data_IF_331108008673
#
_entry.id   IF_331108008673
#
_cell.length_a   1.000
_cell.length_b   1.000
_cell.length_c   1.000
_cell.angle_alpha   90.00
_cell.angle_beta   90.00
_cell.angle_gamma   90.00
#
_symmetry.space_group_name_H-M   'P 1'
#
loop_
_entity.id
_entity.type
_entity.pdbx_description
1 polymer ?
#
# COMPACT_ATOMS: atom_id res chain seq x y z
N UNK A 1 -3.81 13.43 5.02
CA UNK A 1 -4.01 12.59 3.80
C UNK A 1 -2.76 11.92 4.27
N UNK A 2 -2.72 10.49 4.07
CA UNK A 2 -1.98 9.61 3.82
C UNK A 2 -1.62 9.22 2.13
N UNK A 3 0.11 9.47 2.05
CA UNK A 3 -0.22 9.32 0.51
C UNK A 3 -0.57 7.74 0.27
N UNK A 4 -1.20 7.46 -1.20
CA UNK A 4 -1.27 6.44 -1.61
C UNK A 4 0.31 5.28 -1.72
N UNK A 5 -0.48 3.90 -1.29
CA UNK A 5 0.75 3.23 -1.15
C UNK A 5 0.71 2.84 -2.62
N UNK A 6 2.37 3.33 -2.95
CA UNK A 6 2.67 3.01 -4.37
C UNK A 6 3.50 1.54 -5.32
N UNK A 7 2.14 1.28 -6.04
CA UNK A 7 2.30 0.08 -7.36
C UNK A 7 3.52 0.11 -7.83
N UNK A 8 4.40 -0.16 -8.35
CA UNK A 8 5.37 -0.14 -8.91
C UNK A 8 5.50 -1.66 -9.87
N UNK A 9 6.02 -1.62 -11.00
CA UNK A 9 6.15 -2.73 -12.06
C UNK A 9 7.52 -2.72 -12.93
N UNK A 10 8.21 -3.23 -12.28
CA UNK A 10 9.74 -3.29 -13.36
C UNK A 10 9.92 -3.90 -14.42
N UNK A 11 10.25 -3.68 -15.45
CA UNK A 11 9.66 -4.73 -17.24
C UNK A 11 11.36 -6.28 -16.85
N UNK A 12 10.61 -6.64 -17.15
CA UNK A 12 11.91 -8.02 -17.60
C UNK A 12 13.30 -7.00 -17.91
N UNK A 13 13.89 -8.20 -17.94
CA UNK A 13 15.47 -7.93 -18.74
C UNK A 13 15.80 -7.84 -20.33
N UNK A 14 14.75 -8.57 -20.41
CA UNK A 14 14.70 -8.58 -22.21
C UNK A 14 13.58 -8.16 -22.81
N UNK A 15 13.72 -7.83 -24.64
CA UNK A 15 12.47 -7.01 -25.07
C UNK A 15 11.41 -8.49 -25.26
N UNK A 16 10.14 -8.77 -25.00
CA UNK A 16 9.03 -9.06 -25.08
C UNK A 16 8.19 -9.17 -26.16
N UNK A 17 7.37 -9.52 -27.35
CA UNK A 17 6.55 -9.51 -28.41
C UNK A 17 4.91 -8.99 -27.27
N UNK A 18 4.53 -7.95 -27.69
CA UNK A 18 3.42 -7.72 -27.32
C UNK A 18 3.52 -6.48 -25.45
N UNK A 19 4.86 -6.13 -25.53
CA UNK A 19 5.09 -5.65 -23.86
C UNK A 19 4.66 -4.05 -23.94
N UNK A 20 4.30 -3.86 -25.00
CA UNK A 20 3.93 -2.15 -24.73
C UNK A 20 2.88 -2.36 -24.76
N UNK A 21 1.86 -2.67 -25.05
CA UNK A 21 0.53 -3.45 -25.24
C UNK A 21 0.18 -3.69 -23.26
N UNK A 22 0.43 -4.28 -22.98
CA UNK A 22 0.65 -5.10 -21.65
C UNK A 22 0.91 -3.95 -20.72
N UNK A 23 2.21 -2.66 -20.90
CA UNK A 23 2.54 -2.04 -20.48
C UNK A 23 1.30 -0.72 -20.06
N UNK A 24 0.90 -0.66 -21.89
CA UNK A 24 -0.17 0.52 -21.90
C UNK A 24 -1.60 0.16 -20.84
N UNK A 25 -1.87 -1.32 -20.32
CA UNK A 25 -2.45 -1.39 -19.46
C UNK A 25 -2.29 -1.18 -18.35
N UNK A 26 -1.24 -1.73 -18.01
CA UNK A 26 -1.08 -1.40 -16.11
C UNK A 26 -1.18 0.01 -15.90
N UNK A 27 -0.20 0.85 -16.94
CA UNK A 27 -0.77 2.57 -17.20
C UNK A 27 -2.10 2.48 -16.91
N UNK A 28 -3.00 2.24 -17.51
CA UNK A 28 -4.12 2.97 -17.60
C UNK A 28 -5.11 2.13 -16.42
N UNK A 29 -4.66 1.10 -15.61
CA UNK A 29 -5.15 0.73 -14.80
C UNK A 29 -4.98 1.10 -13.23
N UNK A 30 -3.78 2.19 -13.22
CA UNK A 30 -3.41 3.21 -11.95
C UNK A 30 -2.31 2.42 -11.77
N UNK A 31 -1.27 1.58 -12.16
CA UNK A 31 0.54 1.74 -11.43
C UNK A 31 0.91 3.03 -11.28
N UNK A 32 1.47 3.11 -10.14
CA UNK A 32 2.29 4.34 -9.70
C UNK A 32 3.45 4.81 -10.70
N UNK A 33 3.94 3.71 -11.05
CA UNK A 33 5.17 4.04 -11.49
C UNK A 33 5.54 2.48 -12.25
N UNK A 34 6.12 2.92 -13.60
CA UNK A 34 7.03 1.70 -14.44
C UNK A 34 8.53 2.22 -14.57
N UNK A 35 9.63 0.93 -14.01
CA UNK A 35 10.51 0.72 -14.42
C UNK A 35 10.92 -0.08 -15.30
N UNK A 36 11.42 0.98 -16.23
CA UNK A 36 12.19 0.15 -17.69
C UNK A 36 13.89 -0.53 -17.29
N UNK A 37 14.01 -1.70 -16.85
CA UNK A 37 15.02 -2.17 -16.64
C UNK A 37 15.40 -3.15 -18.10
N UNK A 38 16.14 -2.89 -19.16
CA UNK A 38 17.14 -3.56 -19.86
C UNK A 38 18.19 -3.46 -20.61
N UNK A 39 18.47 -4.39 -19.21
CA UNK A 39 20.62 -4.10 -18.62
C UNK A 39 21.19 -4.34 -20.61
N UNK A 40 20.62 -4.91 -21.09
CA UNK A 40 21.53 -5.76 -22.68
C UNK A 40 20.58 -4.76 -23.81
N UNK A 41 19.75 -3.87 -23.64
CA UNK A 41 19.14 -3.02 -24.38
C UNK A 41 20.18 -2.17 -25.63
N UNK A 42 20.19 -1.62 -26.50
CA UNK A 42 20.60 -1.00 -27.43
C UNK A 42 19.78 0.27 -27.26
N UNK A 43 20.36 1.96 -27.81
CA UNK A 43 19.80 3.02 -28.09
C UNK A 43 18.73 2.92 -28.94
N UNK A 44 18.83 2.38 -30.07
CA UNK A 44 17.95 3.07 -30.93
C UNK A 44 16.51 1.68 -30.44
N UNK A 45 17.02 0.69 -29.69
CA UNK A 45 15.64 -0.44 -29.66
C UNK A 45 14.87 0.43 -28.40
N UNK A 46 15.88 0.70 -27.37
CA UNK A 46 15.29 2.22 -26.27
C UNK A 46 14.65 3.12 -26.86
N UNK A 47 14.86 3.97 -28.17
CA UNK A 47 13.71 4.91 -28.32
C UNK A 47 12.71 4.30 -29.48
N UNK A 48 13.10 3.20 -30.11
CA UNK A 48 11.74 3.02 -30.38
C UNK A 48 10.53 2.77 -29.53
N UNK A 49 10.97 1.96 -28.62
CA UNK A 49 10.29 1.73 -27.35
C UNK A 49 9.85 3.04 -26.92
N UNK A 50 10.28 3.74 -26.66
CA UNK A 50 9.78 5.11 -25.76
C UNK A 50 8.98 6.34 -26.41
N UNK A 51 9.73 5.49 -28.04
CA UNK A 51 8.35 6.60 -29.42
C UNK A 51 6.66 5.83 -29.03
N UNK A 52 6.82 4.63 -28.84
CA UNK A 52 5.46 4.04 -28.67
C UNK A 52 4.35 4.89 -27.54
N UNK A 53 5.27 5.36 -26.78
CA UNK A 53 3.88 6.12 -25.66
C UNK A 53 4.12 7.50 -25.91
N UNK A 54 2.72 8.06 -25.09
CA UNK A 54 2.28 9.06 -24.87
C UNK A 54 2.85 9.75 -24.18
N UNK A 55 3.52 11.24 -24.21
CA UNK A 55 4.18 12.38 -23.07
C UNK A 55 3.45 11.68 -21.25
N UNK A 56 2.37 11.50 -21.54
CA UNK A 56 1.68 11.59 -19.94
C UNK A 56 1.92 9.87 -19.35
N UNK A 57 2.10 9.12 -20.65
CA UNK A 57 2.54 7.61 -19.83
C UNK A 57 3.90 7.40 -19.64
N UNK A 58 5.02 8.61 -20.66
CA UNK A 58 6.27 8.34 -20.33
C UNK A 58 6.17 8.93 -18.83
N UNK A 59 5.74 10.26 -18.21
CA UNK A 59 5.83 10.95 -17.20
C UNK A 59 5.24 10.04 -15.98
N UNK A 60 5.13 8.53 -16.36
CA UNK A 60 5.22 7.36 -15.11
C UNK A 60 6.34 6.52 -15.37
N UNK A 61 7.36 6.78 -16.41
CA UNK A 61 7.87 6.02 -16.43
C UNK A 61 9.64 6.19 -16.26
N UNK A 62 10.08 5.96 -15.05
CA UNK A 62 11.17 5.94 -14.63
C UNK A 62 12.67 4.54 -14.72
N UNK A 63 13.70 5.19 -15.94
CA UNK A 63 14.74 4.86 -16.58
C UNK A 63 15.52 3.53 -15.58
N UNK A 64 16.01 2.88 -15.75
CA UNK A 64 17.39 2.38 -14.93
C UNK A 64 18.66 2.63 -15.56
N UNK A 65 19.15 2.30 -17.08
CA UNK A 65 19.85 3.05 -18.48
C UNK A 65 19.66 3.63 -19.31
N UNK A 66 20.24 4.38 -19.92
CA UNK A 66 19.97 5.38 -20.96
C UNK A 66 19.04 6.67 -20.14
N UNK A 67 19.64 7.55 -19.33
CA UNK A 67 19.34 8.94 -18.43
C UNK A 67 19.06 9.73 -19.43
N UNK A 68 19.83 10.03 -20.31
CA UNK A 68 19.95 10.89 -21.53
C UNK A 68 18.63 10.87 -22.46
N UNK A 69 18.58 9.39 -22.39
CA UNK A 69 17.17 9.28 -23.04
C UNK A 69 15.89 9.57 -22.46
N UNK A 70 16.13 9.39 -21.09
CA UNK A 70 14.77 9.67 -19.95
C UNK A 70 14.74 11.27 -20.28
N UNK A 71 15.49 12.33 -20.33
CA UNK A 71 15.66 13.65 -20.15
C UNK A 71 14.82 13.95 -21.62
N UNK A 72 15.61 13.53 -22.84
CA UNK A 72 14.89 14.46 -24.28
C UNK A 72 13.25 13.79 -24.49
N UNK A 73 13.61 12.15 -24.21
CA UNK A 73 11.44 11.68 -24.28
C UNK A 73 10.94 12.47 -22.64
N UNK A 74 11.39 13.13 -21.96
CA UNK A 74 10.02 13.30 -21.04
C UNK A 74 9.96 12.46 -19.94
N UNK A 75 10.50 11.30 -19.52
CA UNK A 75 10.31 10.33 -18.64
C UNK A 75 10.40 11.25 -17.05
N UNK A 76 9.42 10.42 -15.94
CA UNK A 76 9.24 10.94 -15.04
C UNK A 76 10.18 10.54 -14.03
N UNK A 77 11.35 10.00 -14.32
CA UNK A 77 12.30 9.36 -13.44
C UNK A 77 13.35 8.63 -14.16
N UNK A 78 14.51 8.79 -13.22
CA UNK A 78 15.42 7.34 -13.59
C UNK A 78 15.92 6.86 -11.87
N UNK A 79 16.54 5.97 -12.43
CA UNK A 79 16.95 4.94 -11.05
C UNK A 79 18.55 4.61 -11.19
N UNK A 80 18.81 4.69 -10.38
CA UNK A 80 20.53 4.85 -9.87
C UNK A 80 20.61 3.08 -9.57
N UNK A 81 21.94 2.01 -10.18
CA UNK A 81 22.27 1.30 -9.95
C UNK A 81 23.62 1.15 -9.73
N UNK A 82 24.21 0.00 -10.28
CA UNK A 82 26.04 -0.10 -9.29
C UNK A 82 26.53 0.54 -11.21
N UNK A 83 25.52 0.09 -12.21
CA UNK A 83 26.12 0.64 -13.75
C UNK A 83 25.97 1.85 -14.03
N UNK A 84 25.31 2.68 -13.39
CA UNK A 84 24.47 3.74 -14.01
C UNK A 84 24.12 4.61 -12.85
N UNK A 85 24.77 5.83 -12.72
CA UNK A 85 24.76 6.78 -11.59
C UNK A 85 24.98 8.21 -12.35
N UNK A 86 25.41 8.87 -12.89
CA UNK A 86 25.51 9.82 -13.78
C UNK A 86 24.00 10.39 -14.04
N UNK A 87 23.77 11.83 -13.24
CA UNK A 87 22.89 12.25 -13.41
C UNK A 87 22.48 13.62 -14.57
N UNK A 88 22.06 13.19 -15.53
CA UNK A 88 22.03 14.20 -16.63
C UNK A 88 21.98 15.62 -16.67
N UNK A 89 22.50 16.51 -17.40
CA UNK A 89 22.61 17.88 -16.76
C UNK A 89 21.27 18.56 -16.86
N UNK A 90 21.20 19.33 -16.03
CA UNK A 90 19.33 19.87 -15.93
C UNK A 90 18.39 18.89 -15.56
N UNK A 91 18.81 17.77 -15.41
CA UNK A 91 17.50 17.03 -14.32
C UNK A 91 16.92 17.33 -13.91
N UNK A 92 15.78 17.44 -13.94
CA UNK A 92 14.72 17.96 -13.11
C UNK A 92 13.36 16.99 -12.50
N UNK A 93 13.37 15.53 -12.80
CA UNK A 93 12.74 14.04 -13.12
C UNK A 93 13.19 13.86 -11.37
N UNK A 94 12.38 12.54 -11.06
CA UNK A 94 12.30 11.51 -9.88
C UNK A 94 13.98 11.23 -10.09
N UNK A 95 14.51 10.67 -8.67
CA UNK A 95 15.41 10.02 -8.48
C UNK A 95 14.96 9.08 -7.52
N UNK A 96 16.03 7.91 -8.27
CA UNK A 96 15.47 6.72 -7.16
C UNK A 96 16.96 5.79 -7.12
N UNK A 97 16.70 4.98 -6.20
CA UNK A 97 18.05 3.76 -5.85
C UNK A 97 17.06 2.77 -5.15
N UNK A 98 18.29 1.33 -5.87
CA UNK A 98 17.98 0.29 -4.91
C UNK A 98 19.02 -0.01 -3.49
N UNK A 99 17.94 -0.45 -2.74
CA UNK A 99 19.28 -0.87 -1.16
C UNK A 99 19.49 -2.03 -1.06
N UNK A 100 20.28 -2.13 -0.48
CA UNK A 100 20.13 -4.21 0.08
C UNK A 100 20.34 -4.29 1.72
N UNK A 101 20.66 -3.21 2.44
CA UNK A 101 20.09 -2.78 3.88
C UNK A 101 19.83 -1.58 4.59
N UNK A 102 19.70 -1.35 5.62
CA UNK A 102 19.36 -0.71 6.47
C UNK A 102 20.10 0.82 6.44
N UNK A 103 21.77 0.21 6.14
CA UNK A 103 22.89 1.67 6.31
C UNK A 103 22.52 2.02 5.14
N UNK A 104 22.23 1.46 4.04
CA UNK A 104 22.32 2.07 2.34
C UNK A 104 21.20 2.76 2.45
N UNK A 105 19.88 2.22 2.86
CA UNK A 105 18.49 3.35 3.34
C UNK A 105 19.03 4.79 3.75
N UNK A 106 19.65 4.31 5.34
CA UNK A 106 20.07 6.00 5.94
C UNK A 106 20.73 6.78 5.12
N UNK A 107 21.77 6.23 4.57
CA UNK A 107 22.82 7.23 3.64
C UNK A 107 21.97 7.84 2.51
N UNK A 108 21.59 7.21 1.71
CA UNK A 108 20.95 7.61 0.54
C UNK A 108 19.48 8.13 0.33
N UNK A 109 18.51 8.17 2.15
CA UNK A 109 17.43 9.18 2.52
C UNK A 109 16.82 10.06 2.10
N UNK A 110 18.04 11.34 2.03
CA UNK A 110 18.05 12.66 1.91
C UNK A 110 18.41 12.77 0.01
N UNK A 111 18.98 11.97 -0.46
CA UNK A 111 18.97 12.56 -1.66
C UNK A 111 18.61 12.08 -2.69
N UNK A 112 16.96 11.24 -2.70
CA UNK A 112 16.35 10.31 -3.60
C UNK A 112 15.08 10.58 -3.38
N UNK A 113 13.99 10.90 -4.09
CA UNK A 113 12.32 10.82 -3.98
C UNK A 113 12.07 9.72 -3.29
N UNK A 114 12.16 8.16 -3.64
CA UNK A 114 12.19 7.31 -2.91
C UNK A 114 13.53 5.97 -3.21
N UNK A 115 13.49 5.23 -2.02
CA UNK A 115 14.58 3.82 -2.54
C UNK A 115 13.70 2.81 -2.45
N UNK A 116 14.29 1.32 -2.40
CA UNK A 116 13.44 0.64 -3.07
C UNK A 116 14.54 -0.20 -1.91
N UNK A 117 14.00 -1.25 -1.10
CA UNK A 117 14.59 -2.29 -0.01
C UNK A 117 14.33 -3.30 -0.73
N UNK A 118 16.04 -3.95 -0.96
CA UNK A 118 15.31 -5.99 -1.43
C UNK A 118 16.44 -6.59 -0.42
N UNK A 119 16.45 -7.77 -0.56
CA UNK A 119 15.29 -8.96 -0.77
C UNK A 119 14.34 -8.87 0.26
N UNK A 120 12.69 -8.61 0.15
CA UNK A 120 12.16 -8.54 1.20
C UNK A 120 11.27 -10.09 1.70
N UNK A 121 10.71 -10.99 0.56
CA UNK A 121 11.00 -12.38 0.48
C UNK A 121 12.09 -12.67 -0.50
N UNK A 122 11.83 -14.18 -0.43
CA UNK A 122 12.29 -15.04 -1.14
C UNK A 122 12.13 -14.98 -2.89
N UNK A 123 12.96 -15.02 -3.50
CA UNK A 123 12.99 -14.72 -5.22
C UNK A 123 12.06 -15.66 -5.60
N UNK A 124 10.86 -15.22 -6.35
CA UNK A 124 10.14 -15.82 -7.05
C UNK A 124 10.49 -16.46 -8.38
N UNK A 125 11.41 -15.73 -8.80
CA UNK A 125 11.95 -15.58 -10.64
C UNK A 125 13.55 -16.01 -10.18
N UNK A 126 14.29 -15.61 -9.22
CA UNK A 126 15.81 -16.11 -8.85
C UNK A 126 16.12 -17.24 -8.21
N UNK A 127 16.79 -18.30 -8.26
CA UNK A 127 17.09 -19.41 -7.59
C UNK A 127 18.53 -18.66 -6.75
N UNK A 128 18.34 -18.95 -5.54
CA UNK A 128 19.75 -18.52 -4.69
C UNK A 128 19.04 -16.90 -4.13
N UNK A 129 18.59 -16.02 -4.32
CA UNK A 129 17.80 -15.40 -3.61
C UNK A 129 17.24 -15.14 -2.24
N UNK A 130 17.79 -15.31 -1.42
CA UNK A 130 16.54 -15.84 0.02
C UNK A 130 16.40 -14.08 0.69
N UNK A 131 15.28 -14.34 1.95
CA UNK A 131 14.80 -13.45 2.31
C UNK A 131 15.89 -13.00 2.99
N UNK A 132 16.39 -11.21 2.72
CA UNK A 132 17.52 -10.29 3.46
C UNK A 132 17.19 -10.35 4.68
N UNK A 133 16.04 -10.21 5.62
CA UNK A 133 15.48 -9.10 6.58
C UNK A 133 14.78 -10.40 6.88
N UNK A 134 14.65 -10.17 8.68
CA UNK A 134 13.22 -10.76 9.48
C UNK A 134 12.12 -9.64 9.59
N UNK A 135 11.27 -10.41 9.93
CA UNK A 135 9.69 -9.32 10.05
C UNK A 135 10.18 -9.04 11.60
N UNK A 136 10.44 -8.94 12.73
CA UNK A 136 11.13 -8.38 13.51
C UNK A 136 12.13 -7.05 13.35
N UNK A 137 13.18 -6.98 12.32
CA UNK A 137 13.73 -6.62 11.98
C UNK A 137 13.64 -5.33 10.78
N UNK A 138 12.00 -5.86 10.22
CA UNK A 138 11.80 -4.44 9.33
C UNK A 138 10.94 -3.72 10.32
N UNK A 139 9.77 -4.32 11.54
CA UNK A 139 8.98 -3.79 12.07
C UNK A 139 10.20 -2.85 12.79
N UNK A 140 10.95 -3.07 13.38
CA UNK A 140 12.22 -2.32 14.07
C UNK A 140 12.70 -1.47 13.42
N UNK A 141 13.00 -1.62 12.48
CA UNK A 141 13.16 -0.53 10.83
C UNK A 141 12.42 0.60 10.75
N UNK A 142 10.91 0.32 11.18
CA UNK A 142 9.81 1.00 10.93
C UNK A 142 9.82 1.74 11.88
N UNK A 143 9.64 1.21 13.33
CA UNK A 143 9.84 1.96 14.40
C UNK A 143 10.61 3.09 14.60
N UNK A 144 11.76 2.79 13.84
CA UNK A 144 12.98 3.75 13.85
C UNK A 144 12.90 4.89 12.79
N UNK A 145 12.13 4.88 12.17
CA UNK A 145 11.82 5.65 11.02
C UNK A 145 12.58 5.28 9.49
N UNK A 146 13.69 4.48 9.79
CA UNK A 146 14.25 4.09 8.56
C UNK A 146 13.40 3.55 7.53
N UNK A 147 12.42 2.70 7.37
CA UNK A 147 11.04 2.33 7.06
C UNK A 147 10.13 3.26 7.12
N UNK A 148 9.94 3.99 5.84
CA UNK A 148 8.56 4.97 6.35
C UNK A 148 7.99 4.88 4.50
N UNK A 149 7.55 6.19 4.31
CA UNK A 149 6.34 6.09 2.99
C UNK A 149 7.78 6.29 1.88
N UNK A 150 9.00 6.53 1.58
CA UNK A 150 10.14 7.19 1.17
C UNK A 150 10.43 5.52 0.39
N UNK A 151 10.34 4.40 1.10
CA UNK A 151 10.94 3.34 1.29
C UNK A 151 9.96 2.01 0.57
N UNK A 152 10.41 1.42 -0.62
CA UNK A 152 9.16 0.44 -0.94
C UNK A 152 9.96 -0.72 -1.44
N UNK A 153 9.18 -2.01 -1.00
CA UNK A 153 9.68 -3.21 -0.78
C UNK A 153 9.52 -3.64 -2.18
N UNK A 154 10.61 -4.35 -2.50
CA UNK A 154 11.58 -5.40 -3.75
C UNK A 154 11.50 -6.43 -3.67
N UNK A 155 11.53 -7.59 -4.27
CA UNK A 155 11.95 -8.90 -3.79
C UNK A 155 10.57 -9.64 -3.55
N UNK A 156 10.34 -10.99 -4.12
CA UNK A 156 8.95 -11.63 -4.15
C UNK A 156 7.89 -11.10 -3.78
N UNK A 157 7.76 -9.83 -3.74
CA UNK A 157 6.36 -9.54 -3.76
C UNK A 157 4.71 -10.25 -4.55
N UNK A 158 3.89 -10.08 -3.81
CA UNK A 158 2.67 -10.90 -4.50
C UNK A 158 1.92 -10.08 -3.58
N UNK A 159 0.66 -10.06 -4.37
CA UNK A 159 -0.73 -9.53 -4.07
C UNK A 159 -1.18 -9.84 -2.15
N UNK A 160 -0.92 -10.88 -1.97
CA UNK A 160 -1.39 -11.67 -0.74
C UNK A 160 -0.01 -11.68 0.72
N UNK A 161 0.91 -10.77 0.01
CA UNK A 161 1.59 -9.97 0.92
C UNK A 161 1.86 -8.37 1.10
N UNK A 162 0.89 -8.23 0.63
CA UNK A 162 1.00 -6.67 0.43
C UNK A 162 0.42 -6.01 1.65
N UNK A 163 -0.54 -6.74 2.28
CA UNK A 163 -1.27 -6.10 3.70
C UNK A 163 0.35 -6.36 4.94
N UNK A 164 0.84 -7.43 4.81
CA UNK A 164 2.63 -7.32 5.60
C UNK A 164 3.37 -6.42 5.07
N UNK A 165 3.58 -6.23 3.86
CA UNK A 165 4.46 -4.97 3.57
C UNK A 165 3.90 -3.64 4.04
N UNK A 166 2.80 -3.58 3.61
CA UNK A 166 2.35 -1.99 4.16
C UNK A 166 2.46 -2.23 5.85
N UNK A 167 1.87 -3.10 6.91
CA UNK A 167 2.12 -3.10 8.11
C UNK A 167 3.34 -2.32 8.56
N UNK A 168 4.59 -3.21 7.69
CA UNK A 168 6.11 -3.05 8.24
C UNK A 168 6.46 -1.46 7.90
N UNK A 169 5.49 -0.71 7.29
CA UNK A 169 5.36 1.13 6.86
C UNK A 169 6.06 1.02 5.36
N UNK A 170 5.98 0.69 5.06
CA UNK A 170 6.56 0.47 3.11
C UNK A 170 5.58 1.48 2.40
N UNK A 171 6.10 2.68 1.97
CA UNK A 171 5.32 3.34 1.22
C UNK A 171 4.82 2.69 -0.22
N UNK A 172 5.25 1.64 -0.72
CA UNK A 172 5.10 0.92 -2.03
C UNK A 172 5.39 -0.24 -1.74
N UNK A 173 4.71 -1.15 -3.25
CA UNK A 173 5.56 -2.36 -3.38
C UNK A 173 5.69 -2.69 -4.75
N UNK A 174 6.88 -3.06 -5.06
CA UNK A 174 7.84 -3.01 -6.71
C UNK A 174 7.74 -4.61 -6.77
N UNK A 175 6.63 -4.51 -7.69
CA UNK A 175 6.22 -6.46 -8.43
C UNK A 175 7.20 -6.35 -9.69
N UNK A 176 7.78 -7.65 -10.40
CA UNK A 176 8.38 -7.94 -11.23
C UNK A 176 7.60 -9.31 -11.95
N UNK A 177 8.28 -10.31 -11.30
CA UNK A 177 8.09 -11.67 -11.44
C UNK A 177 6.59 -11.90 -11.28
N UNK A 178 5.75 -11.55 -10.56
CA UNK A 178 4.49 -11.57 -10.59
C UNK A 178 3.65 -11.76 -11.33
N UNK A 179 3.62 -10.55 -11.71
CA UNK A 179 3.02 -9.81 -12.82
C UNK A 179 3.40 -10.43 -14.07
N UNK A 180 4.39 -10.59 -14.03
CA UNK A 180 5.17 -10.88 -15.58
C UNK A 180 4.71 -12.48 -16.17
N UNK A 181 4.91 -13.48 -14.65
CA UNK A 181 4.24 -14.58 -14.90
C UNK A 181 2.64 -14.74 -15.08
N UNK A 182 1.65 -13.45 -14.98
CA UNK A 182 0.71 -13.90 -15.72
C UNK A 182 0.18 -12.99 -16.72
N UNK A 183 0.94 -12.05 -17.62
CA UNK A 183 1.00 -11.33 -18.51
C UNK A 183 -0.06 -11.84 -19.60
N UNK A 184 -0.29 -13.09 -20.06
CA UNK A 184 -1.06 -14.01 -21.02
C UNK A 184 -1.93 -14.49 -20.46
N UNK A 185 -2.70 -14.31 -18.91
CA UNK A 185 -3.81 -14.49 -18.10
C UNK A 185 -4.98 -14.11 -18.68
N UNK A 186 -5.60 -14.87 -18.98
CA UNK A 186 -7.48 -13.72 -18.99
C UNK A 186 -7.87 -13.17 -17.76
N UNK A 187 -6.99 -13.58 -16.58
CA UNK A 187 -7.42 -12.81 -15.67
C UNK A 187 -6.20 -11.29 -15.19
N UNK A 188 -5.45 -11.44 -15.89
CA UNK A 188 -4.53 -10.39 -16.16
C UNK A 188 -5.15 -8.76 -15.52
N UNK A 189 -5.98 -8.49 -16.02
CA UNK A 189 -7.00 -7.42 -15.79
C UNK A 189 -7.49 -7.52 -14.35
N UNK A 190 -7.63 -8.48 -14.14
CA UNK A 190 -8.73 -8.26 -12.50
C UNK A 190 -7.50 -8.70 -11.35
N UNK A 191 -6.65 -9.47 -11.63
CA UNK A 191 -5.51 -9.17 -10.65
C UNK A 191 -5.05 -8.20 -10.56
N UNK A 192 -4.81 -7.40 -11.49
CA UNK A 192 -3.65 -5.73 -10.96
C UNK A 192 -4.71 -5.02 -10.54
N UNK A 193 -5.96 -4.86 -11.08
CA UNK A 193 -7.50 -4.74 -10.14
C UNK A 193 -7.42 -4.50 -9.24
N UNK A 194 -6.92 -6.27 -8.30
CA UNK A 194 -7.50 -6.23 -6.81
C UNK A 194 -5.93 -5.65 -6.32
N UNK A 195 -4.47 -5.71 -6.95
CA UNK A 195 -3.38 -5.32 -6.56
C UNK A 195 -3.61 -3.62 -5.96
N UNK A 196 -4.42 -3.22 -7.06
CA UNK A 196 -4.24 -1.45 -7.17
C UNK A 196 -4.89 -1.30 -5.98
N UNK A 197 -6.58 -2.08 -6.04
CA UNK A 197 -7.62 -1.93 -4.85
C UNK A 197 -6.78 -2.39 -3.74
N UNK A 198 -6.27 -3.15 -3.16
CA UNK A 198 -5.45 -3.52 -1.87
C UNK A 198 -4.55 -2.66 -1.42
N UNK A 199 -3.92 -2.04 -2.26
CA UNK A 199 -2.77 -0.81 -2.20
C UNK A 199 -3.60 0.68 -1.25
N UNK A 200 -5.30 0.59 -2.11
CA UNK A 200 -5.89 1.55 -1.93
C UNK A 200 -6.48 1.92 -0.43
N UNK A 201 -6.79 0.60 -0.44
CA UNK A 201 -7.80 0.11 0.86
C UNK A 201 -6.42 0.24 2.25
N UNK A 202 -5.22 0.19 1.90
CA UNK A 202 -4.19 -0.05 2.99
C UNK A 202 -3.95 1.17 3.31
N UNK A 203 -4.51 2.24 2.75
CA UNK A 203 -4.07 3.78 2.78
C UNK A 203 -5.34 4.16 3.70
N UNK A 204 -6.57 3.93 3.82
CA UNK A 204 -7.55 4.04 4.08
C UNK A 204 -7.53 4.42 5.49
N UNK A 205 -7.75 5.15 6.65
CA UNK A 205 -7.64 4.77 8.22
C UNK A 205 -8.79 4.29 8.99
N UNK A 206 -8.64 2.80 9.34
CA UNK A 206 -9.75 2.41 9.68
C UNK A 206 -9.91 2.71 11.20
N UNK A 207 -11.44 2.72 11.41
CA UNK A 207 -11.95 3.65 12.56
C UNK A 207 -13.08 2.57 12.97
N UNK A 208 -12.63 2.01 14.13
CA UNK A 208 -13.57 1.58 14.92
C UNK A 208 -14.76 2.37 16.19
N UNK A 209 -15.92 2.31 15.52
CA UNK A 209 -17.20 3.09 16.40
C UNK A 209 -18.08 1.43 17.11
N UNK A 210 -17.58 1.78 18.41
CA UNK A 210 -18.14 1.29 19.53
C UNK A 210 -19.69 1.58 20.43
N UNK A 211 -20.75 1.34 19.49
CA UNK A 211 -22.29 2.51 19.72
C UNK A 211 -23.11 1.26 19.99
N UNK A 212 -24.18 1.76 20.39
CA UNK A 212 -25.72 1.44 20.05
C UNK A 212 -25.97 1.83 18.26
N UNK A 213 -26.65 0.57 18.20
CA UNK A 213 -27.57 0.56 16.62
C UNK A 213 -28.62 1.53 17.10
N UNK A 214 -29.06 2.41 15.70
CA UNK A 214 -29.76 3.08 15.29
C UNK A 214 -30.60 2.72 14.46
N UNK A 215 -31.93 2.12 14.44
CA UNK A 215 -32.66 1.68 12.83
C UNK A 215 -33.07 3.30 12.20
N UNK A 216 -33.03 4.30 12.82
CA UNK A 216 -33.26 5.70 12.09
C UNK A 216 -32.11 5.70 11.17
N UNK A 217 -30.86 5.47 11.68
CA UNK A 217 -29.63 5.78 11.35
C UNK A 217 -29.34 7.16 11.79
N UNK A 218 -29.94 8.03 12.48
CA UNK A 218 -29.43 9.63 13.06
C UNK A 218 -28.75 9.95 14.06
N UNK A 219 -28.03 8.73 14.79
CA UNK A 219 -27.49 8.33 15.76
C UNK A 219 -26.68 6.87 15.42
N UNK A 220 -26.26 6.72 17.07
CA UNK A 220 -25.00 5.16 17.00
C UNK A 220 -24.41 4.96 15.75
N UNK A 221 -24.20 3.43 15.04
CA UNK A 221 -22.78 3.18 14.72
C UNK A 221 -23.56 3.99 12.85
N UNK A 222 -24.70 3.32 13.17
CA UNK A 222 -24.87 3.81 11.39
C UNK A 222 -24.42 5.48 11.14
N UNK A 223 -24.44 6.20 12.01
CA UNK A 223 -24.40 7.76 11.95
C UNK A 223 -22.45 7.78 12.13
N UNK A 224 -22.26 7.20 12.56
CA UNK A 224 -20.87 7.16 12.74
C UNK A 224 -19.89 6.21 11.50
N UNK A 225 -20.49 5.44 11.10
CA UNK A 225 -20.01 4.90 9.77
C UNK A 225 -20.71 5.91 8.11
N UNK A 226 -21.58 6.82 8.65
CA UNK A 226 -21.90 7.89 7.24
C UNK A 226 -20.67 8.96 7.68
N UNK A 227 -20.20 9.16 8.49
CA UNK A 227 -19.21 10.74 9.26
C UNK A 227 -18.11 9.98 8.87
N UNK A 228 -17.61 8.79 8.81
CA UNK A 228 -16.17 7.80 8.86
C UNK A 228 -16.17 8.17 7.32
N UNK A 229 -16.94 7.86 6.65
CA UNK A 229 -17.11 7.41 5.66
C UNK A 229 -17.06 8.68 4.40
N UNK A 230 -17.42 10.00 4.61
CA UNK A 230 -18.00 11.05 4.22
C UNK A 230 -16.32 12.23 4.77
N UNK A 231 -15.15 11.45 5.48
CA UNK A 231 -14.40 11.91 5.68
C UNK A 231 -13.19 11.49 5.58
N UNK A 232 -13.69 9.93 4.26
CA UNK A 232 -12.63 9.26 3.95
C UNK A 232 -12.21 7.93 4.80
N UNK A 233 -12.79 7.81 5.60
CA UNK A 233 -11.96 6.80 6.81
C UNK A 233 -12.84 5.52 6.32
N UNK A 234 -12.43 4.36 6.53
CA UNK A 234 -13.15 3.01 6.67
C UNK A 234 -13.94 3.28 8.14
N UNK A 235 -15.22 2.51 8.02
CA UNK A 235 -15.71 2.12 9.45
C UNK A 235 -15.83 1.05 9.92
N UNK A 236 -15.43 0.64 11.17
CA UNK A 236 -15.46 -0.67 11.54
C UNK A 236 -16.69 -0.47 13.12
N UNK A 237 -17.24 -1.48 13.43
CA UNK A 237 -17.99 -1.48 14.73
C UNK A 237 -18.20 -2.46 15.27
N UNK A 238 -18.40 -2.00 16.67
CA UNK A 238 -18.55 -3.05 17.76
C UNK A 238 -19.95 -2.47 18.35
N UNK A 239 -21.04 -3.21 18.29
CA UNK A 239 -22.47 -2.66 19.04
C UNK A 239 -22.79 -3.11 20.46
N UNK A 240 -22.94 -2.31 21.15
CA UNK A 240 -23.12 -2.23 22.41
C UNK A 240 -24.34 -2.47 23.16
N UNK A 241 -25.59 -2.24 22.30
CA UNK A 241 -26.57 -2.41 22.24
C UNK A 241 -27.96 -2.22 21.10
N UNK A 242 -28.77 -3.48 20.75
CA UNK A 242 -29.37 -2.71 19.66
C UNK A 242 -30.78 -2.23 20.18
N UNK A 243 -30.79 -0.86 19.59
CA UNK A 243 -32.07 0.27 20.14
C UNK A 243 -33.30 0.03 19.52
N UNK A 244 -34.44 -0.25 20.01
CA UNK A 244 -35.78 0.25 19.03
C UNK A 244 -35.92 1.73 19.81
N UNK A 245 -36.07 2.32 18.48
CA UNK A 245 -36.45 3.82 18.74
C UNK A 245 -36.24 4.37 17.16
N UNK A 246 -36.88 5.77 16.84
CA UNK A 246 -37.44 6.22 15.90
C UNK A 246 -36.42 7.53 16.02
N UNK A 247 -36.75 8.53 14.87
CA UNK A 247 -36.30 9.86 15.23
C UNK A 247 -37.42 11.34 16.33
N UNK A 248 -38.33 10.22 16.86
CA UNK A 248 -38.64 10.72 17.74
C UNK A 248 -38.59 10.22 19.47
N UNK A 249 -38.56 9.38 19.54
CA UNK A 249 -38.41 8.36 20.46
C UNK A 249 -37.59 7.34 20.51
N UNK A 250 -36.69 7.14 21.83
CA UNK A 250 -36.45 5.75 22.67
C UNK A 250 -37.27 4.77 22.92
N UNK A 251 -37.93 3.60 22.85
CA UNK A 251 -39.14 3.34 23.73
C UNK A 251 -37.94 2.06 24.15
N UNK A 252 -37.14 1.37 24.04
CA UNK A 252 -36.24 0.44 24.71
C UNK A 252 -34.90 0.25 24.43
N UNK A 253 -33.98 -0.51 24.79
CA UNK A 253 -32.83 -0.93 24.52
C UNK A 253 -32.53 -2.41 24.77
N UNK A 254 -32.00 -3.10 23.79
CA UNK A 254 -31.14 -4.36 24.63
C UNK A 254 -29.85 -4.64 24.45
N UNK A 255 -29.38 -4.63 25.84
CA UNK A 255 -27.96 -4.56 25.71
C UNK A 255 -26.99 -5.38 25.15
N UNK A 256 -26.07 -5.69 25.01
CA UNK A 256 -25.34 -6.74 23.90
C UNK A 256 -23.95 -6.91 25.04
N UNK A 257 -24.19 -8.63 25.12
CA UNK A 257 -23.38 -9.47 26.85
C UNK A 257 -21.84 -8.58 26.73
N UNK A 258 -21.15 -8.72 27.44
CA UNK A 258 -19.46 -8.42 27.52
C UNK A 258 -18.87 -9.12 27.28
N UNK A 259 -19.36 -10.25 26.93
CA UNK A 259 -18.23 -11.52 26.05
C UNK A 259 -18.45 -10.95 24.58
N UNK A 260 -19.65 -11.08 24.36
CA UNK A 260 -20.37 -10.64 22.56
C UNK A 260 -19.62 -9.45 22.45
N UNK A 261 -19.26 -7.91 22.99
CA UNK A 261 -18.90 -7.27 22.58
C UNK A 261 -17.34 -7.35 22.79
N UNK A 262 -16.70 -8.07 23.39
CA UNK A 262 -15.37 -8.26 23.70
C UNK A 262 -14.90 -9.16 22.05
N UNK A 263 -15.72 -10.15 22.05
CA UNK A 263 -15.35 -10.33 20.69
C UNK A 263 -15.95 -9.84 19.14
N UNK A 264 -16.84 -8.96 19.33
CA UNK A 264 -16.60 -8.13 18.41
C UNK A 264 -15.47 -7.38 18.14
N UNK A 265 -14.72 -6.65 18.97
CA UNK A 265 -13.88 -5.89 19.00
C UNK A 265 -12.96 -6.61 18.88
N UNK A 266 -12.34 -8.04 19.39
CA UNK A 266 -11.13 -8.89 18.83
C UNK A 266 -11.48 -8.93 17.75
N UNK A 267 -11.95 -9.74 16.86
CA UNK A 267 -11.93 -10.34 15.80
C UNK A 267 -11.80 -9.08 14.88
N UNK A 268 -12.44 -7.47 14.76
CA UNK A 268 -11.90 -6.38 14.12
C UNK A 268 -10.62 -6.33 14.31
N UNK A 269 -10.28 -6.31 15.61
CA UNK A 269 -8.51 -5.90 15.84
C UNK A 269 -8.06 -6.73 15.81
N UNK A 270 -7.94 -8.34 15.55
CA UNK A 270 -7.15 -8.90 14.61
C UNK A 270 -7.38 -8.84 13.56
N UNK A 271 -7.90 -8.61 12.71
CA UNK A 271 -7.88 -8.33 10.86
C UNK A 271 -7.76 -7.14 10.74
N UNK A 272 -7.73 -5.70 10.91
CA UNK A 272 -7.77 -4.43 10.89
C UNK A 272 -6.46 -4.05 11.90
N UNK A 273 -5.38 -2.97 11.22
CA UNK A 273 -5.16 -1.90 11.87
C UNK A 273 -5.52 -0.61 12.17
N UNK A 274 -6.33 -0.71 13.58
CA UNK A 274 -7.27 -0.01 13.95
C UNK A 274 -6.58 1.38 13.69
N UNK A 275 -6.52 2.70 13.77
CA UNK A 275 -6.07 3.98 13.59
C UNK A 275 -6.85 4.44 15.01
N UNK A 276 -7.67 4.48 15.07
CA UNK A 276 -8.58 5.54 16.13
C UNK A 276 -9.97 4.16 16.71
N UNK A 277 -10.76 4.86 18.23
CA UNK A 277 -11.50 4.34 18.45
C UNK A 277 -12.69 5.60 18.68
N UNK A 278 -13.82 5.60 18.10
CA UNK A 278 -15.18 6.37 18.94
C UNK A 278 -15.78 5.57 19.47
N UNK A 279 -15.83 6.05 20.83
CA UNK A 279 -16.52 5.46 21.91
C UNK A 279 -18.20 6.25 21.84
N UNK A 280 -19.32 5.26 21.70
CA UNK A 280 -20.93 6.14 21.87
C UNK A 280 -21.60 5.57 22.83
N UNK A 281 -22.73 5.11 22.83
CA UNK A 281 -23.75 4.49 24.19
C UNK A 281 -22.93 3.39 24.67
N UNK A 282 -22.58 3.71 25.69
CA UNK A 282 -22.42 2.14 26.52
C UNK A 282 -23.75 1.66 27.86
N UNK A 283 -24.55 1.30 27.58
CA UNK A 283 -25.83 1.34 28.34
C UNK A 283 -25.97 0.78 29.54
N UNK A 284 -24.75 -0.48 30.35
CA UNK A 284 -24.83 -1.09 30.92
C UNK A 284 -22.88 -1.10 31.52
N UNK A 285 -22.44 -1.38 33.02
CA UNK A 285 -21.62 -1.47 33.70
C UNK A 285 -20.72 -2.43 32.93
N UNK A 286 -21.05 -4.30 32.36
CA UNK A 286 -20.66 -4.35 31.36
C UNK A 286 -20.02 -4.34 30.25
N UNK A 287 -20.53 -2.87 29.65
CA UNK A 287 -20.42 -2.92 28.17
C UNK A 287 -19.21 -1.59 28.32
N UNK A 288 -19.12 -1.11 29.90
CA UNK A 288 -17.85 -0.15 30.48
C UNK A 288 -16.90 -1.13 30.22
N UNK A 289 -17.13 -2.12 31.19
CA UNK A 289 -15.80 -2.98 31.82
C UNK A 289 -15.19 -3.60 29.87
N UNK A 290 -16.38 -4.18 29.15
CA UNK A 290 -15.37 -4.75 27.83
C UNK A 290 -14.71 -3.71 27.26
N UNK A 291 -15.27 -2.81 26.88
CA UNK A 291 -14.38 -1.67 26.51
C UNK A 291 -13.26 -1.48 26.87
N UNK A 292 -13.17 -1.14 28.59
CA UNK A 292 -11.95 -1.07 29.37
C UNK A 292 -10.99 -1.99 29.04
N UNK A 293 -11.38 -2.97 29.29
CA UNK A 293 -10.63 -4.26 28.80
C UNK A 293 -10.03 -4.54 27.78
N UNK A 294 -10.80 -3.75 26.60
CA UNK A 294 -10.27 -3.60 25.28
C UNK A 294 -9.33 -2.92 25.06
N UNK A 295 -9.71 -2.01 25.03
CA UNK A 295 -8.64 -0.91 25.66
C UNK A 295 -7.37 -1.35 26.03
N UNK A 296 -7.17 -2.05 27.03
CA UNK A 296 -5.79 -2.85 27.99
C UNK A 296 -5.33 -3.56 26.91
N UNK A 297 -6.03 -4.41 26.43
CA UNK A 297 -5.70 -5.52 25.48
C UNK A 297 -5.16 -5.08 24.65
N UNK A 298 -5.34 -4.54 23.62
CA UNK A 298 -5.19 -3.57 21.88
C UNK A 298 -4.53 -2.60 22.23
N UNK A 299 -3.73 -1.82 21.46
CA UNK A 299 -3.15 -0.72 21.78
C UNK A 299 -4.14 -0.08 20.41
N UNK A 300 -4.34 0.62 21.26
CA UNK A 300 -5.08 2.07 19.50
C UNK A 300 -4.31 3.12 19.66
N UNK A 301 -4.42 3.89 18.68
CA UNK A 301 -3.20 4.74 18.49
C UNK A 301 -4.73 5.63 18.69
N UNK A 302 -4.95 6.54 19.80
CA UNK A 302 -6.15 7.64 20.59
C UNK A 302 -7.48 7.27 19.54
#
# INVERSE_FOLDING_TARGET
FNPLKAIIVITEPFWRVGEVEVIRVLLQLGITYLHVRKPQAKEPEMRTFLSSFSADEREKMVLHDFFDLAQEYGCGGIHHNSRNQTIPLGWNGRLSRSCHNFLELKSYKAAYDYLFLSSIFDSISKEGYSCAFTADELDKAHQEGIIDKSVYALGGITQDRLAEVFAWGFGGAVFLGDIWSRWDSPYFVSYIQSVIKTAQLATIPSILSIAGSDPSSGAGVQADLKTISSIGGYGLTAISALTIQNTQRVERFIPISKNDLLDQIRVVSEDFSVKGVKIGMLPTLDSVEAVVEALQTYSFPN
#
